data_IF_363839435718
#
_entry.id   IF_363839435718
#
_cell.length_a   1.000
_cell.length_b   1.000
_cell.length_c   1.000
_cell.angle_alpha   90.00
_cell.angle_beta   90.00
_cell.angle_gamma   90.00
#
_symmetry.space_group_name_H-M   'P 1'
#
loop_
_entity.id
_entity.type
_entity.pdbx_description
1 polymer ?
#
# COMPACT_ATOMS: atom_id res chain seq x y z
N UNK A 1 10.22 1.79 25.93
CA UNK A 1 10.18 0.57 26.06
C UNK A 1 8.67 0.50 25.48
N UNK A 2 8.01 0.14 23.98
CA UNK A 2 6.50 -0.09 23.65
C UNK A 2 7.05 -1.07 22.41
N UNK A 3 6.36 -2.59 22.96
CA UNK A 3 7.07 -3.33 21.91
C UNK A 3 6.25 -3.22 19.96
N UNK A 4 7.11 -3.93 19.35
CA UNK A 4 6.68 -4.43 18.07
C UNK A 4 5.62 -5.36 18.25
N UNK A 5 4.41 -5.05 17.68
CA UNK A 5 3.58 -5.80 17.15
C UNK A 5 3.00 -6.17 15.73
N UNK A 6 3.23 -4.83 14.96
CA UNK A 6 1.96 -4.56 13.30
C UNK A 6 2.80 -5.75 12.25
N UNK A 7 4.29 -6.44 12.46
CA UNK A 7 5.18 -7.00 11.49
C UNK A 7 4.85 -8.35 11.68
N UNK A 8 4.20 -8.99 12.49
CA UNK A 8 3.95 -10.39 12.66
C UNK A 8 3.02 -11.21 12.50
N UNK A 9 1.78 -10.44 11.59
CA UNK A 9 0.33 -11.27 11.18
C UNK A 9 0.04 -10.25 9.77
N UNK A 10 0.76 -10.93 8.29
CA UNK A 10 0.01 -10.73 6.88
C UNK A 10 -0.87 -11.08 7.49
N UNK A 11 -1.88 -10.10 7.39
CA UNK A 11 -3.09 -10.85 7.06
C UNK A 11 -3.48 -11.78 5.70
N UNK A 12 -4.70 -12.44 5.98
CA UNK A 12 -4.19 -13.92 5.05
C UNK A 12 -3.92 -13.32 3.80
N UNK A 13 -4.20 -12.57 3.26
CA UNK A 13 -3.90 -11.93 1.40
C UNK A 13 -2.72 -11.78 0.97
N UNK A 14 -1.95 -10.95 2.35
CA UNK A 14 -0.33 -10.64 2.13
C UNK A 14 0.55 -12.15 1.96
N UNK A 15 0.13 -13.17 2.39
CA UNK A 15 0.25 -14.44 2.45
C UNK A 15 0.31 -15.14 0.76
N UNK A 16 -0.48 -15.01 0.32
CA UNK A 16 -0.81 -15.57 -0.99
C UNK A 16 0.25 -14.65 -1.61
N UNK A 17 0.23 -13.57 -1.75
CA UNK A 17 0.64 -12.40 -2.96
C UNK A 17 2.35 -12.42 -2.63
N UNK A 18 2.78 -12.93 -1.37
CA UNK A 18 4.16 -13.28 -0.77
C UNK A 18 4.59 -14.34 -1.78
N UNK A 19 3.91 -15.98 -1.57
CA UNK A 19 3.88 -16.75 -2.32
C UNK A 19 4.59 -16.82 -4.01
N UNK A 20 3.73 -15.54 -4.53
CA UNK A 20 4.23 -15.54 -6.09
C UNK A 20 5.47 -14.53 -6.37
N UNK A 21 5.98 -13.81 -4.86
CA UNK A 21 6.89 -13.49 -4.94
C UNK A 21 8.29 -13.46 -4.05
N UNK A 22 8.55 -14.31 -4.61
CA UNK A 22 9.87 -14.63 -3.45
C UNK A 22 11.07 -13.79 -3.64
N UNK A 23 11.17 -13.24 -2.13
CA UNK A 23 12.65 -12.66 -2.17
C UNK A 23 11.62 -10.54 -2.22
N UNK A 24 11.00 -10.72 -2.14
CA UNK A 24 10.17 -9.23 -2.61
C UNK A 24 10.75 -8.44 -1.12
N UNK A 25 10.98 -8.86 -0.01
CA UNK A 25 11.01 -8.13 1.44
C UNK A 25 11.86 -7.17 1.28
N UNK A 26 13.30 -7.08 0.19
CA UNK A 26 14.45 -6.19 -0.06
C UNK A 26 13.94 -5.37 -0.62
N UNK A 27 12.91 -5.45 -2.02
CA UNK A 27 12.64 -3.95 -2.83
C UNK A 27 11.54 -3.52 -1.76
N UNK A 28 10.81 -4.10 -0.72
CA UNK A 28 9.63 -3.82 0.33
C UNK A 28 10.58 -2.70 1.21
N UNK A 29 11.75 -3.02 1.54
CA UNK A 29 12.57 -2.00 2.42
C UNK A 29 12.94 -0.44 1.56
N UNK A 30 13.61 -1.26 0.42
CA UNK A 30 13.88 0.29 -0.24
C UNK A 30 12.65 1.41 -1.04
N UNK A 31 11.68 0.13 -1.29
CA UNK A 31 10.50 1.52 -1.44
C UNK A 31 9.77 1.92 -0.09
N UNK A 32 9.99 1.69 0.88
CA UNK A 32 10.07 2.97 1.85
C UNK A 32 10.78 3.47 2.50
N UNK A 33 12.05 3.50 1.79
CA UNK A 33 13.02 4.22 1.96
C UNK A 33 13.23 5.52 0.94
N UNK A 34 13.01 5.45 -0.06
CA UNK A 34 13.10 5.80 -1.64
C UNK A 34 12.00 6.08 -1.81
N UNK A 35 10.93 5.31 -1.86
CA UNK A 35 9.92 5.11 -2.91
C UNK A 35 10.13 4.87 -4.44
N UNK A 36 11.11 4.39 -4.46
CA UNK A 36 11.29 3.56 -5.95
C UNK A 36 11.05 2.03 -5.75
N UNK A 37 10.38 1.66 -6.83
CA UNK A 37 9.69 -0.18 -7.12
C UNK A 37 10.47 -0.79 -7.79
N UNK A 38 11.05 -1.97 -8.01
CA UNK A 38 11.32 -3.07 -8.73
C UNK A 38 9.92 -3.68 -9.08
N UNK A 39 9.66 -3.77 -10.57
CA UNK A 39 8.67 -4.67 -11.24
C UNK A 39 7.95 -5.25 -10.66
N UNK A 40 8.35 -6.44 -9.92
CA UNK A 40 8.19 -7.37 -9.17
C UNK A 40 7.55 -6.88 -7.72
N UNK A 41 7.22 -5.79 -7.53
CA UNK A 41 7.10 -4.77 -6.02
C UNK A 41 6.07 -4.19 -7.04
N UNK A 42 5.99 -3.26 -7.42
CA UNK A 42 4.67 -3.06 -8.30
C UNK A 42 3.77 -4.03 -8.55
N UNK A 43 3.85 -5.22 -8.82
CA UNK A 43 3.07 -6.29 -8.96
C UNK A 43 2.82 -7.09 -7.77
N UNK A 44 3.68 -7.55 -6.51
CA UNK A 44 3.03 -7.53 -5.15
C UNK A 44 2.27 -6.18 -4.59
N UNK A 45 2.59 -5.07 -5.15
CA UNK A 45 1.45 -4.25 -4.38
C UNK A 45 0.46 -4.41 -5.03
N UNK A 46 0.02 -4.17 -6.14
CA UNK A 46 -1.37 -4.36 -7.15
C UNK A 46 -2.09 -6.10 -6.39
N UNK A 47 -1.50 -7.25 -6.27
CA UNK A 47 -2.01 -8.35 -5.95
C UNK A 47 -2.54 -8.09 -4.36
N UNK A 48 -1.65 -7.15 -3.60
CA UNK A 48 -1.74 -6.83 -2.21
C UNK A 48 -3.17 -6.11 -1.82
N UNK A 49 -3.49 -5.27 -3.31
CA UNK A 49 -4.00 -3.95 -3.11
C UNK A 49 -5.76 -4.48 -3.64
N UNK A 50 -5.75 -5.94 -4.42
CA UNK A 50 -6.29 -6.68 -5.42
C UNK A 50 -7.26 -7.70 -3.86
N UNK A 51 -6.40 -8.28 -3.45
CA UNK A 51 -6.59 -9.31 -2.52
C UNK A 51 -7.36 -8.51 -1.35
N UNK A 52 -7.10 -7.88 -1.05
CA UNK A 52 -7.77 -6.35 0.02
C UNK A 52 -8.67 -6.02 -0.74
N UNK A 53 -8.98 -6.30 -1.39
CA UNK A 53 -10.42 -5.49 -2.35
C UNK A 53 -10.28 -3.73 -2.18
N UNK A 54 -8.73 -3.55 -2.11
CA UNK A 54 -8.77 -1.73 -2.11
C UNK A 54 -8.43 -1.45 -3.68
N UNK A 55 -8.21 -2.29 -4.68
CA UNK A 55 -7.94 -2.16 -6.04
C UNK A 55 -9.10 -3.27 -6.90
N UNK A 56 -10.09 -2.72 -7.86
CA UNK A 56 -10.73 -3.45 -8.27
C UNK A 56 -9.79 -4.04 -9.52
N UNK A 57 -10.78 -5.00 -10.37
CA UNK A 57 -10.15 -5.72 -11.52
C UNK A 57 -9.28 -4.87 -12.84
N UNK A 58 -9.92 -3.63 -12.80
CA UNK A 58 -9.67 -1.96 -13.86
C UNK A 58 -8.91 -1.19 -13.31
N UNK A 59 -8.33 -1.83 -11.85
CA UNK A 59 -7.24 -1.05 -11.64
C UNK A 59 -7.84 0.10 -10.74
N UNK A 60 -9.16 0.33 -10.55
CA UNK A 60 -9.89 1.73 -9.88
C UNK A 60 -9.38 1.07 -8.08
N UNK A 61 -8.73 1.94 -7.44
CA UNK A 61 -8.89 1.98 -6.26
C UNK A 61 -9.94 2.64 -5.36
N UNK A 62 -10.23 1.98 -4.43
CA UNK A 62 -10.94 2.66 -3.26
C UNK A 62 -10.52 2.63 -2.06
N UNK A 63 -10.69 4.26 -1.63
CA UNK A 63 -10.90 4.67 -0.24
C UNK A 63 -11.85 3.64 0.51
N UNK A 64 -11.19 2.84 1.23
CA UNK A 64 -12.59 2.36 2.49
C UNK A 64 -12.40 3.45 3.54
N UNK A 65 -13.68 3.72 3.30
CA UNK A 65 -14.42 4.22 4.70
C UNK A 65 -13.68 3.05 5.71
N UNK A 66 -13.16 4.26 7.12
CA UNK A 66 -12.52 3.31 8.05
C UNK A 66 -13.52 2.52 8.48
N UNK A 67 -12.74 0.97 8.50
CA UNK A 67 -13.76 0.54 9.90
C UNK A 67 -14.07 1.17 11.25
N UNK A 68 -15.01 1.48 11.89
CA UNK A 68 -15.25 1.85 13.14
C UNK A 68 -14.33 1.73 14.19
N UNK A 69 -13.51 0.44 14.06
CA UNK A 69 -12.43 0.11 14.64
C UNK A 69 -10.68 1.21 14.20
N UNK A 70 -11.06 1.51 13.42
CA UNK A 70 -9.99 2.26 12.44
C UNK A 70 -9.43 3.52 13.57
N UNK A 71 -8.50 3.60 14.14
CA UNK A 71 -7.98 4.64 14.58
C UNK A 71 -8.00 6.42 13.17
N UNK A 72 -8.99 7.35 13.85
CA UNK A 72 -9.41 7.81 12.98
C UNK A 72 -7.83 8.94 12.87
N UNK A 73 -7.67 8.62 11.14
CA UNK A 73 -6.90 9.08 10.36
C UNK A 73 -6.72 11.02 10.78
N UNK A 74 -5.76 11.43 11.38
CA UNK A 74 -5.26 13.33 11.39
C UNK A 74 -6.05 13.74 10.16
N UNK A 75 -6.85 14.81 10.74
CA UNK A 75 -7.16 15.41 9.24
C UNK A 75 -6.23 16.02 8.31
N UNK A 76 -5.39 16.15 8.72
CA UNK A 76 -3.86 16.75 7.75
C UNK A 76 -3.84 15.57 6.96
N UNK A 77 -3.46 14.68 7.77
CA UNK A 77 -3.53 13.20 6.62
C UNK A 77 -3.97 12.79 5.70
N UNK A 78 -5.27 12.69 6.12
CA UNK A 78 -6.97 12.65 5.13
C UNK A 78 -6.40 13.56 4.06
N UNK A 79 -6.32 14.79 4.22
CA UNK A 79 -6.19 15.54 3.10
C UNK A 79 -5.53 15.69 2.01
N UNK A 80 -4.10 15.35 2.76
CA UNK A 80 -2.61 15.23 2.33
C UNK A 80 -2.94 14.00 1.23
N UNK A 81 -3.74 13.13 1.27
CA UNK A 81 -3.76 11.55 0.75
C UNK A 81 -4.75 11.55 -0.38
N UNK A 82 -5.73 12.70 0.30
CA UNK A 82 -7.16 12.14 -0.77
C UNK A 82 -6.55 12.51 -1.93
N UNK A 83 -5.88 12.78 -2.66
CA UNK A 83 -5.52 13.02 -4.32
C UNK A 83 -5.31 11.41 -4.72
N UNK A 84 -4.55 10.65 -4.12
CA UNK A 84 -4.32 9.49 -4.54
C UNK A 84 -4.92 8.28 -4.82
N UNK A 85 -5.95 8.97 -3.83
CA UNK A 85 -7.25 8.01 -4.39
C UNK A 85 -8.56 8.48 -5.52
N UNK A 86 -8.29 9.66 -6.17
CA UNK A 86 -8.62 10.47 -7.43
C UNK A 86 -7.62 10.06 -8.52
N UNK A 87 -6.78 8.82 -8.26
CA UNK A 87 -5.53 8.85 -9.79
C UNK A 87 -7.02 7.82 -10.28
N UNK A 88 -6.32 8.42 -11.67
CA UNK A 88 -6.92 7.37 -13.10
C UNK A 88 -6.20 6.49 -13.30
N UNK A 89 -6.49 4.86 -13.21
CA UNK A 89 -5.61 3.82 -13.80
C UNK A 89 -5.35 4.19 -14.66
N UNK A 90 -4.36 3.15 -14.55
CA UNK A 90 -3.38 2.98 -16.08
C UNK A 90 -3.79 2.10 -16.48
N UNK A 91 -2.92 1.25 -18.06
CA UNK A 91 -3.61 0.22 -18.38
C UNK A 91 -2.48 -0.98 -17.59
N UNK A 92 -1.32 -0.86 -16.95
CA UNK A 92 -0.68 -1.61 -16.20
C UNK A 92 -1.21 -1.31 -14.72
N UNK A 93 -1.84 -2.31 -13.72
CA UNK A 93 -2.58 -2.67 -13.23
C UNK A 93 -1.46 -3.19 -11.77
N UNK A 94 0.05 -3.11 -12.27
CA UNK A 94 0.76 -2.81 -11.42
C UNK A 94 1.56 -1.62 -11.40
N UNK A 95 1.27 -1.01 -12.45
CA UNK A 95 2.28 0.31 -12.28
C UNK A 95 1.38 1.67 -11.64
N UNK A 96 -0.67 1.02 -11.81
CA UNK A 96 -1.44 1.73 -10.94
C UNK A 96 -1.25 1.41 -9.20
N UNK A 97 -0.96 0.23 -9.22
CA UNK A 97 -0.78 -0.08 -7.48
C UNK A 97 0.52 1.03 -7.06
N UNK A 98 1.74 0.71 -7.64
CA UNK A 98 3.18 1.45 -7.80
C UNK A 98 2.72 2.88 -7.72
N UNK A 99 1.65 3.85 -8.22
CA UNK A 99 1.71 5.03 -8.40
C UNK A 99 0.96 5.13 -7.38
N UNK A 100 0.21 4.55 -7.01
CA UNK A 100 -0.79 5.30 -5.77
C UNK A 100 -0.07 5.16 -4.45
N UNK A 101 0.55 4.18 -4.44
CA UNK A 101 1.31 3.65 -3.07
C UNK A 101 2.68 5.07 -3.12
N UNK A 102 3.29 4.94 -4.51
CA UNK A 102 3.86 6.28 -4.35
C UNK A 102 3.55 7.87 -4.04
N UNK A 103 2.24 8.36 -4.28
CA UNK A 103 1.59 8.88 -3.76
C UNK A 103 1.60 9.05 -2.64
N UNK A 104 1.34 8.03 -2.15
CA UNK A 104 0.81 7.83 -0.63
C UNK A 104 2.63 8.27 0.32
N UNK A 105 3.42 7.73 -0.51
CA UNK A 105 4.73 7.88 0.03
C UNK A 105 4.92 9.24 -0.12
N UNK A 106 4.84 10.06 -1.09
CA UNK A 106 5.04 11.40 -1.37
C UNK A 106 3.77 12.35 -0.69
N UNK A 107 2.87 12.14 -0.05
CA UNK A 107 1.99 12.79 0.84
C UNK A 107 1.96 12.40 2.15
N UNK A 108 2.62 11.33 2.58
CA UNK A 108 2.99 11.21 4.57
C UNK A 108 4.15 11.70 4.63
N UNK A 109 4.50 12.81 5.34
CA UNK A 109 5.54 12.83 6.06
C UNK A 109 6.01 12.14 6.87
N UNK A 110 5.16 11.25 6.99
CA UNK A 110 5.86 10.59 8.34
C UNK A 110 5.67 9.06 7.96
N UNK A 111 5.47 8.73 6.78
CA UNK A 111 5.63 7.53 6.26
C UNK A 111 4.91 6.67 7.06
N UNK A 112 3.83 6.68 7.76
CA UNK A 112 3.25 5.89 8.57
C UNK A 112 2.45 5.15 7.61
N UNK A 113 1.31 5.43 6.16
CA UNK A 113 0.73 4.88 5.81
C UNK A 113 1.44 3.59 5.14
N UNK A 114 3.10 3.54 4.94
CA UNK A 114 3.95 2.29 4.22
C UNK A 114 4.23 1.57 4.96
N UNK A 115 4.57 1.99 6.69
CA UNK A 115 4.63 0.76 7.83
C UNK A 115 3.48 0.15 8.07
N UNK A 116 2.39 0.23 7.59
CA UNK A 116 0.97 -1.08 7.39
C UNK A 116 1.11 -1.80 6.28
N UNK A 117 2.18 -1.78 5.57
CA UNK A 117 1.99 -2.68 4.43
C UNK A 117 4.24 -3.57 4.66
N UNK A 118 4.81 -2.94 5.71
CA UNK A 118 5.83 -4.28 6.51
C UNK A 118 5.32 -4.69 7.56
#
# INVERSE_FOLDING_TARGET
>A
MLAVAVLANPGPGSTACKASFPGISEPLKTFAETGEATQDLKCFMSCVMQDKGKMMSNGTITMMEPSADAPRMPESLSKAIAPCFAMTPTSDLCETAYLHNKCLWDNDPDKKFIRLFQ
#
